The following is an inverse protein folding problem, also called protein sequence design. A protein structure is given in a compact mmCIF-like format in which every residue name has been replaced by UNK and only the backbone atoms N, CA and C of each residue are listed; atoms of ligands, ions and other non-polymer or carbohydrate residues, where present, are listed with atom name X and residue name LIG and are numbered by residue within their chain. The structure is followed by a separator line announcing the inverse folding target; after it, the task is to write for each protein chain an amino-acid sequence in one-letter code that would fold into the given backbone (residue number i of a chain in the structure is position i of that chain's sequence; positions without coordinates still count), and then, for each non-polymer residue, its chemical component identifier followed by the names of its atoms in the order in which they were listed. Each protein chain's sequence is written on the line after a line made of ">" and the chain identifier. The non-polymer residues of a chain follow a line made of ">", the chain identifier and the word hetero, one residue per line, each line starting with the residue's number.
data_IF_104656093567
#
_entry.id   IF_104656093567
#
_cell.length_a   1.000
_cell.length_b   1.000
_cell.length_c   1.000
_cell.angle_alpha   90.00
_cell.angle_beta   90.00
_cell.angle_gamma   90.00
#
_symmetry.space_group_name_H-M   'P 1'
#
loop_
_entity.id
_entity.type
_entity.pdbx_description
1 polymer ?
#
# COMPACT_ATOMS: atom_id res chain seq x y z
N UNK A 1 -9.10 7.26 -26.70
CA UNK A 1 -7.76 7.59 -26.34
C UNK A 1 -7.47 8.61 -24.87
N UNK A 2 -7.75 7.81 -23.91
CA UNK A 2 -7.72 8.59 -22.30
C UNK A 2 -6.70 7.75 -21.59
N UNK A 3 -6.40 6.18 -21.97
CA UNK A 3 -5.68 5.26 -20.92
C UNK A 3 -4.44 5.59 -20.56
N UNK A 4 -3.34 5.86 -21.73
CA UNK A 4 -2.17 6.51 -20.60
C UNK A 4 -2.04 7.63 -20.34
N UNK A 5 -2.89 8.49 -20.60
CA UNK A 5 -2.72 10.04 -19.53
C UNK A 5 -3.48 9.25 -18.16
N UNK A 6 -4.70 8.88 -17.97
CA UNK A 6 -5.64 8.08 -16.70
C UNK A 6 -4.59 7.21 -15.68
N UNK A 7 -3.42 6.28 -16.42
CA UNK A 7 -2.66 5.48 -15.61
C UNK A 7 -1.27 6.31 -15.55
N UNK A 8 -0.81 7.25 -16.13
CA UNK A 8 0.09 7.92 -15.56
C UNK A 8 -0.12 8.97 -14.44
N UNK A 9 -1.32 9.73 -14.36
CA UNK A 9 -1.71 10.00 -13.02
C UNK A 9 -2.06 9.25 -12.22
N UNK A 10 -2.19 7.85 -12.43
CA UNK A 10 -2.40 6.87 -11.11
C UNK A 10 -1.06 6.59 -10.65
N UNK A 11 -0.01 6.55 -11.78
CA UNK A 11 1.37 5.88 -11.74
C UNK A 11 1.90 7.37 -10.80
N UNK A 12 1.65 8.39 -10.80
CA UNK A 12 2.59 9.09 -10.02
C UNK A 12 1.66 9.29 -8.65
N UNK A 13 0.58 9.57 -8.88
CA UNK A 13 -0.49 9.34 -7.26
C UNK A 13 0.31 8.19 -6.35
N UNK A 14 0.34 7.07 -7.41
CA UNK A 14 1.08 5.55 -6.36
C UNK A 14 2.64 6.03 -5.68
N UNK A 15 3.40 7.13 -6.91
CA UNK A 15 4.64 7.27 -6.07
C UNK A 15 4.34 7.88 -5.32
N UNK A 16 3.88 9.27 -4.56
CA UNK A 16 3.49 9.50 -3.53
C UNK A 16 2.93 9.00 -2.55
N UNK A 17 2.03 8.14 -2.71
CA UNK A 17 0.96 7.63 -1.79
C UNK A 17 2.42 6.38 -0.87
N UNK A 18 3.43 5.67 -2.04
CA UNK A 18 4.22 4.94 -1.38
C UNK A 18 5.23 5.88 -0.49
N UNK A 19 5.58 6.95 -1.04
CA UNK A 19 6.85 7.61 0.33
C UNK A 19 5.89 7.95 1.12
N UNK A 20 4.99 8.51 0.98
CA UNK A 20 3.94 8.64 2.49
C UNK A 20 4.12 7.22 3.72
N UNK A 21 3.26 6.24 2.44
CA UNK A 21 3.43 5.10 3.73
C UNK A 21 4.97 4.89 4.23
N UNK A 22 6.40 4.91 3.06
CA UNK A 22 7.70 4.43 3.81
C UNK A 22 8.02 5.21 5.39
N UNK A 23 7.65 6.84 4.92
CA UNK A 23 7.69 8.13 5.93
C UNK A 23 6.76 7.59 7.23
N UNK A 24 5.18 7.46 7.50
CA UNK A 24 4.73 6.98 8.58
C UNK A 24 5.13 5.74 8.62
N UNK A 25 5.68 4.56 8.43
CA UNK A 25 6.57 3.51 9.11
C UNK A 25 7.76 3.69 9.61
N UNK A 26 8.62 4.37 9.12
CA UNK A 26 9.72 4.90 9.93
C UNK A 26 9.25 5.91 10.88
N UNK A 27 7.81 6.48 11.28
CA UNK A 27 7.49 7.05 12.04
C UNK A 27 6.94 6.56 13.12
N UNK A 28 6.88 5.61 12.54
CA UNK A 28 6.30 4.35 14.07
C UNK A 28 7.46 3.36 14.26
N UNK A 29 8.43 3.34 13.39
CA UNK A 29 9.64 3.13 14.53
C UNK A 29 10.23 4.03 15.63
N UNK A 30 9.91 4.88 15.42
CA UNK A 30 10.63 6.13 16.66
C UNK A 30 9.52 6.83 17.12
N UNK A 31 8.87 6.34 18.10
CA UNK A 31 7.88 6.54 19.29
C UNK A 31 7.94 8.03 20.10
N UNK A 32 7.71 9.13 19.84
CA UNK A 32 8.07 10.26 20.32
C UNK A 32 9.52 10.49 19.67
N UNK A 33 9.95 10.19 18.91
CA UNK A 33 11.81 10.42 18.44
C UNK A 33 12.59 9.96 19.51
N UNK A 34 12.37 9.34 20.71
CA UNK A 34 13.46 8.66 21.53
C UNK A 34 13.68 7.21 21.15
N UNK A 35 14.74 7.10 20.72
CA UNK A 35 15.68 5.87 20.15
C UNK A 35 15.71 5.06 21.40
N UNK A 36 15.59 5.34 22.91
CA UNK A 36 15.56 4.11 23.60
C UNK A 36 14.68 2.85 23.25
N UNK A 37 13.33 3.53 23.17
CA UNK A 37 12.48 2.43 22.64
C UNK A 37 12.97 1.00 22.27
N UNK A 38 13.36 1.43 20.48
CA UNK A 38 14.03 0.73 19.62
C UNK A 38 15.13 -0.10 20.24
N UNK A 39 15.98 0.46 21.20
CA UNK A 39 17.23 -0.41 21.41
C UNK A 39 16.93 -0.84 22.99
N UNK A 40 15.94 -1.34 23.46
CA UNK A 40 15.71 -2.21 24.57
C UNK A 40 14.62 -3.64 23.98
N UNK A 41 14.39 -3.83 22.80
CA UNK A 41 13.46 -4.75 22.28
C UNK A 41 11.75 -4.78 22.81
N UNK A 42 11.23 -3.58 23.27
CA UNK A 42 10.10 -3.55 23.43
C UNK A 42 9.36 -3.32 22.35
N UNK A 43 9.61 -3.36 21.19
CA UNK A 43 8.99 -3.20 20.06
C UNK A 43 7.68 -3.93 19.52
N UNK A 44 6.18 -3.34 19.30
CA UNK A 44 5.57 -4.58 18.52
C UNK A 44 5.77 -5.33 17.41
N UNK A 45 5.41 -6.43 17.72
CA UNK A 45 6.32 -7.27 16.28
C UNK A 45 5.45 -7.59 14.82
N UNK A 46 4.59 -6.44 14.92
CA UNK A 46 4.37 -5.83 13.83
C UNK A 46 4.71 -4.80 12.89
N UNK A 47 5.70 -4.08 13.91
CA UNK A 47 7.01 -3.04 13.30
C UNK A 47 8.03 -3.88 12.57
N UNK A 48 8.23 -5.11 13.21
CA UNK A 48 9.23 -6.41 12.51
C UNK A 48 8.97 -6.48 11.01
N UNK A 49 7.43 -6.69 10.86
CA UNK A 49 6.70 -6.70 9.65
C UNK A 49 6.86 -6.18 8.23
N UNK A 50 7.91 -4.56 8.60
CA UNK A 50 7.53 -3.51 7.43
C UNK A 50 6.90 -3.46 6.36
N UNK A 51 5.05 -3.60 6.92
CA UNK A 51 4.73 -3.79 5.79
C UNK A 51 4.52 -2.27 5.20
N UNK A 52 4.73 -1.14 5.68
CA UNK A 52 4.37 0.00 4.92
C UNK A 52 6.00 -0.11 4.24
N UNK A 53 7.02 -0.36 4.15
CA UNK A 53 8.10 -0.48 3.66
C UNK A 53 8.15 -1.30 2.19
N UNK A 54 8.54 -2.60 2.69
CA UNK A 54 7.94 -3.92 1.86
C UNK A 54 6.72 -3.49 1.10
N UNK A 55 5.68 -3.58 1.84
CA UNK A 55 4.21 -3.41 1.18
C UNK A 55 3.78 -2.57 0.48
N UNK A 56 3.79 -1.79 1.25
CA UNK A 56 3.12 -0.20 1.11
C UNK A 56 3.98 0.67 0.17
N UNK A 57 5.11 0.70 0.66
CA UNK A 57 6.13 1.10 0.24
C UNK A 57 7.07 0.65 -1.47
N UNK A 58 8.32 -0.42 -1.27
CA UNK A 58 8.95 -0.75 -2.59
C UNK A 58 7.79 -1.70 -3.52
N UNK A 59 7.00 -2.78 -3.28
CA UNK A 59 5.97 -3.41 -3.75
C UNK A 59 5.47 -2.31 -4.61
N UNK A 60 4.77 -1.35 -4.21
CA UNK A 60 4.07 -0.34 -4.37
C UNK A 60 5.12 0.62 -5.61
N UNK A 61 5.91 1.02 -5.65
CA UNK A 61 7.16 1.53 -6.83
C UNK A 61 7.08 0.98 -7.84
N UNK A 62 7.25 -0.48 -8.14
CA UNK A 62 6.99 -1.36 -9.25
C UNK A 62 5.30 -1.03 -10.20
N UNK A 63 4.82 -1.34 -9.87
CA UNK A 63 3.60 -0.65 -10.72
C UNK A 63 3.85 0.71 -10.48
N UNK A 64 4.11 1.50 -10.01
CA UNK A 64 3.96 2.87 -10.18
C UNK A 64 4.70 3.29 -11.51
N UNK A 65 5.79 2.25 -11.33
CA UNK A 65 7.54 2.90 -12.58
C UNK A 65 6.24 2.22 -13.83
N UNK A 66 5.69 1.18 -13.39
CA UNK A 66 5.13 0.25 -14.73
C UNK A 66 3.84 1.20 -15.55
N UNK A 67 3.29 1.93 -14.44
CA UNK A 67 1.88 2.97 -15.13
C UNK A 67 2.20 3.59 -15.94
N UNK A 68 3.74 4.32 -14.95
CA UNK A 68 4.30 5.74 -15.68
C UNK A 68 4.58 5.44 -17.25
N UNK A 69 5.05 4.14 -17.26
CA UNK A 69 6.06 4.24 -18.94
C UNK A 69 5.01 3.37 -19.83
N UNK A 70 3.45 3.12 -19.77
CA UNK A 70 2.72 2.92 -20.27
C UNK A 70 2.17 4.20 -21.20
N UNK A 71 2.88 5.08 -21.17
CA UNK A 71 2.50 6.49 -22.42
C UNK A 71 3.77 6.79 -22.93
N UNK A 72 5.14 6.03 -22.51
CA UNK A 72 6.06 6.06 -23.57
C UNK A 72 6.30 5.07 -24.70
N UNK A 73 5.04 4.21 -25.07
CA UNK A 73 4.67 3.33 -26.41
C UNK A 73 4.11 3.75 -27.49
N UNK A 74 4.78 5.10 -27.39
CA UNK A 74 4.33 5.56 -29.11
C UNK A 74 5.69 4.90 -29.89
N UNK A 75 4.92 3.80 -29.99
CA UNK A 75 5.17 2.98 -31.88
C UNK A 75 6.49 2.53 -31.81
N UNK A 76 7.79 2.22 -31.04
CA UNK A 76 8.72 1.70 -31.24
C UNK A 76 9.29 0.63 -30.64
N UNK A 77 9.25 -0.72 -30.83
CA UNK A 77 9.87 -2.26 -30.10
C UNK A 77 8.82 -2.95 -29.54
N UNK A 78 8.98 -4.35 -30.22
CA UNK A 78 10.27 -4.57 -30.57
C UNK A 78 9.27 -6.07 -31.83
N UNK A 79 9.96 -6.55 -32.82
CA UNK A 79 9.61 -7.13 -34.14
C UNK A 79 8.33 -6.81 -34.85
N UNK A 80 8.24 -5.80 -35.52
CA UNK A 80 7.58 -5.88 -36.91
C UNK A 80 5.97 -6.09 -36.71
N UNK A 81 5.11 -5.84 -35.55
CA UNK A 81 4.01 -6.67 -35.61
C UNK A 81 3.16 -5.58 -34.42
N UNK A 82 2.08 -4.94 -35.17
CA UNK A 82 1.59 -3.52 -34.10
C UNK A 82 0.85 -4.26 -32.88
N UNK A 83 0.35 -5.32 -33.22
CA UNK A 83 -0.49 -6.51 -32.51
C UNK A 83 -0.22 -6.53 -30.87
N UNK A 84 1.59 -7.22 -31.28
CA UNK A 84 2.28 -7.83 -30.15
C UNK A 84 2.82 -7.44 -29.07
N UNK A 85 3.26 -5.84 -28.99
CA UNK A 85 3.69 -4.96 -28.32
C UNK A 85 2.71 -4.40 -27.91
N UNK A 86 1.18 -4.24 -27.69
CA UNK A 86 0.11 -3.66 -27.26
C UNK A 86 -0.06 -5.03 -26.42
N UNK A 87 -0.32 -5.40 -26.73
CA UNK A 87 0.02 -7.41 -25.95
C UNK A 87 0.37 -7.20 -24.56
N UNK A 88 1.76 -7.36 -24.89
CA UNK A 88 2.92 -7.32 -23.66
C UNK A 88 2.83 -6.16 -23.12
N UNK A 89 2.73 -5.02 -23.62
CA UNK A 89 2.42 -4.04 -22.29
C UNK A 89 1.24 -4.04 -21.72
N UNK A 90 -0.03 -4.15 -22.11
CA UNK A 90 -1.18 -4.77 -21.34
C UNK A 90 -1.03 -6.00 -20.03
N UNK A 91 -0.09 -6.91 -20.70
CA UNK A 91 -0.22 -8.19 -19.81
C UNK A 91 1.08 -7.76 -18.83
N UNK A 92 1.79 -6.84 -18.68
CA UNK A 92 2.56 -5.73 -17.99
C UNK A 92 2.52 -5.12 -16.76
N UNK A 93 0.90 -4.37 -17.58
CA UNK A 93 0.39 -3.34 -16.58
C UNK A 93 -0.48 -4.30 -15.75
N UNK A 94 -1.28 -5.41 -15.87
CA UNK A 94 -1.73 -5.78 -14.98
C UNK A 94 -1.46 -7.14 -13.90
N UNK A 95 -0.41 -7.61 -14.37
CA UNK A 95 1.03 -8.29 -13.52
C UNK A 95 1.16 -7.38 -12.32
N UNK A 96 1.80 -6.15 -12.94
CA UNK A 96 2.17 -5.36 -11.75
C UNK A 96 1.17 -4.79 -11.08
N UNK A 97 -0.19 -4.26 -11.41
CA UNK A 97 -1.02 -4.02 -10.48
C UNK A 97 -1.48 -5.40 -9.88
N UNK A 98 -1.17 -6.71 -10.24
CA UNK A 98 -1.94 -7.69 -9.35
C UNK A 98 -0.77 -7.52 -8.24
N UNK A 99 0.83 -7.54 -8.36
CA UNK A 99 1.68 -7.27 -7.09
C UNK A 99 1.16 -5.91 -6.14
N UNK A 100 1.19 -4.72 -6.89
CA UNK A 100 0.28 -3.39 -6.25
C UNK A 100 -0.96 -4.08 -5.54
N UNK A 101 -1.57 -4.80 -5.81
CA UNK A 101 -2.50 -5.23 -5.14
C UNK A 101 -2.20 -6.26 -3.72
N UNK A 102 -1.45 -7.10 -4.11
CA UNK A 102 -0.90 -7.92 -2.64
C UNK A 102 0.44 -6.73 -1.73
N UNK A 103 0.97 -6.16 -2.31
CA UNK A 103 1.75 -5.53 -1.45
C UNK A 103 0.66 -3.91 -0.61
N UNK A 104 -0.52 -3.82 -1.36
CA UNK A 104 -1.49 -3.01 -0.37
C UNK A 104 -2.22 -3.45 0.34
N UNK A 105 -2.44 -4.91 0.06
CA UNK A 105 -3.38 -5.90 0.84
C UNK A 105 -2.54 -6.29 1.73
N UNK A 106 -1.50 -6.29 2.10
CA UNK A 106 -0.48 -6.63 3.28
C UNK A 106 -0.39 -5.29 4.01
N UNK A 107 -0.51 -4.15 3.27
CA UNK A 107 -0.13 -3.23 4.23
C UNK A 107 -1.62 -3.13 5.44
N UNK A 108 -2.22 -2.99 4.43
CA UNK A 108 -4.11 -3.02 4.77
C UNK A 108 -3.92 -4.15 6.07
N UNK A 109 -3.91 -5.37 5.96
CA UNK A 109 -4.03 -6.11 6.80
C UNK A 109 -3.05 -6.18 7.84
N UNK A 110 -2.05 -5.79 7.69
CA UNK A 110 -0.72 -5.65 8.66
C UNK A 110 -1.27 -4.44 9.80
N UNK A 111 -1.51 -3.18 9.07
CA UNK A 111 -2.21 -2.16 9.78
C UNK A 111 -3.31 -2.09 10.62
N UNK A 112 -4.10 -2.92 10.14
CA UNK A 112 -5.70 -3.65 10.87
C UNK A 112 -5.74 -4.44 11.84
N UNK A 113 -4.28 -5.21 11.50
CA UNK A 113 -3.93 -6.37 12.62
C UNK A 113 -3.34 -5.44 14.27
N UNK A 114 -2.33 -4.27 13.40
CA UNK A 114 -1.58 -3.72 14.76
C UNK A 114 -2.49 -3.04 15.29
N UNK A 115 -4.14 -1.63 14.44
CA UNK A 115 -4.75 -1.45 15.20
C UNK A 115 -5.54 -2.26 16.48
N UNK A 116 -5.99 -3.53 15.67
CA UNK A 116 -6.61 -4.42 16.36
C UNK A 116 -5.95 -5.04 18.45
N UNK A 117 -4.84 -4.98 17.81
CA UNK A 117 -3.91 -5.52 19.14
C UNK A 117 -3.40 -4.62 19.88
N UNK A 118 -3.28 -2.82 19.27
CA UNK A 118 -2.71 -1.97 20.06
C UNK A 118 -1.05 -1.70 20.05
N UNK A 119 -0.62 -0.82 20.38
CA UNK A 119 0.65 -0.87 21.05
C UNK A 119 0.95 -1.39 22.17
N UNK A 120 1.90 -2.01 22.34
CA UNK A 120 2.89 -2.51 23.80
C UNK A 120 3.25 -1.40 24.77
N UNK A 121 2.56 -1.34 26.11
CA UNK A 121 3.07 0.01 26.80
C UNK A 121 3.24 -0.62 28.16
N UNK A 122 3.50 -0.16 29.42
CA UNK A 122 3.73 -0.11 30.53
C UNK A 122 2.14 -0.25 31.39
N UNK A 123 1.77 -1.35 31.80
CA UNK A 123 0.28 -1.40 32.06
C UNK A 123 0.62 -0.49 33.99
N UNK A 124 -0.62 -0.02 34.42
CA UNK A 124 -0.55 0.64 35.89
C UNK A 124 -0.01 -0.49 37.00
N UNK A 125 0.27 -1.71 36.75
CA UNK A 125 0.69 -3.11 37.57
C UNK A 125 2.51 -2.82 36.88
N UNK A 126 2.67 -1.82 36.12
CA UNK A 126 4.30 -2.19 36.05
C UNK A 126 5.14 -2.84 35.14
N UNK A 127 4.39 -3.68 34.65
CA UNK A 127 4.37 -4.78 33.38
C UNK A 127 3.98 -4.37 31.64
N UNK A 128 5.46 -5.09 31.17
CA UNK A 128 5.09 -4.64 29.39
C UNK A 128 4.01 -5.63 29.11
N UNK A 129 2.49 -5.11 28.98
CA UNK A 129 2.12 -6.08 28.27
C UNK A 129 1.25 -5.51 26.76
N UNK A 130 0.20 -6.22 26.15
CA UNK A 130 -0.36 -5.95 25.74
C UNK A 130 -1.12 -5.79 25.47
N UNK A 131 -2.14 -4.47 26.94
CA UNK A 131 -3.08 -3.97 27.97
C UNK A 131 -4.21 -4.36 26.67
N UNK A 132 -4.16 -3.76 25.37
CA UNK A 132 -5.46 -3.80 24.48
C UNK A 132 -5.57 -5.34 23.47
N UNK A 133 -4.58 -5.72 23.53
CA UNK A 133 -5.04 -7.08 22.65
C UNK A 133 -6.48 -7.94 23.43
N UNK A 134 -6.75 -8.03 24.30
CA UNK A 134 -7.90 -8.81 24.53
C UNK A 134 -9.16 -8.02 24.49
N UNK A 135 -8.94 -6.51 23.74
CA UNK A 135 -10.52 -5.77 23.69
C UNK A 135 -10.50 -5.62 22.00
N UNK A 136 -10.20 -6.11 21.50
CA UNK A 136 -10.62 -6.75 19.92
C UNK A 136 -10.75 -5.01 19.43
N UNK A 137 -10.07 -3.74 19.42
CA UNK A 137 -10.40 -2.61 19.21
C UNK A 137 -11.34 -1.84 19.41
N UNK A 138 -11.55 -2.15 21.23
CA UNK A 138 -12.81 -1.41 21.08
C UNK A 138 -11.71 0.18 22.25
N UNK A 139 -10.64 -0.43 22.19
CA UNK A 139 -10.00 0.67 23.29
C UNK A 139 -10.20 2.28 22.11
N UNK A 140 -10.40 2.27 20.48
CA UNK A 140 -10.16 3.20 19.35
C UNK A 140 -11.63 3.64 19.95
N UNK A 141 -12.70 3.48 20.38
CA UNK A 141 -13.86 4.06 20.72
C UNK A 141 -13.78 5.07 22.07
N UNK A 142 -13.42 4.06 22.81
CA UNK A 142 -12.96 4.63 24.32
C UNK A 142 -11.85 5.10 24.63
N UNK A 143 -11.50 6.44 23.99
CA UNK A 143 -10.66 6.97 24.53
C UNK A 143 -9.91 7.27 26.36
N UNK A 144 -10.51 6.74 26.92
CA UNK A 144 -10.99 6.88 28.31
C UNK A 144 -9.62 5.63 28.90
N UNK A 145 -9.27 4.06 28.29
CA UNK A 145 -9.24 3.48 28.13
C UNK A 145 -7.34 3.59 27.68
N UNK A 146 -7.39 4.70 27.14
CA UNK A 146 -5.93 5.32 27.22
C UNK A 146 -5.18 5.18 28.11
N UNK A 147 -5.51 5.97 29.19
CA UNK A 147 -4.34 6.23 30.48
C UNK A 147 -4.20 4.85 31.33
N UNK A 148 -4.87 3.50 30.70
CA UNK A 148 -3.92 2.29 30.92
C UNK A 148 -2.51 2.17 30.69
N UNK A 149 -1.97 3.07 29.65
CA UNK A 149 -0.78 3.27 29.27
C UNK A 149 -0.40 3.92 29.94
N UNK A 150 0.79 3.74 31.32
CA UNK A 150 1.44 5.01 31.50
C UNK A 150 2.84 5.38 31.22
N UNK A 151 3.50 4.35 30.49
CA UNK A 151 4.50 4.55 29.71
C UNK A 151 4.86 3.95 28.31
N UNK A 152 5.33 4.40 26.63
CA UNK A 152 5.15 5.28 26.62
C UNK A 152 4.19 6.96 26.71
N UNK A 153 4.68 8.47 27.01
CA UNK A 153 3.20 9.06 27.40
C UNK A 153 3.04 9.12 25.92
N UNK A 154 1.66 8.98 25.53
CA UNK A 154 1.02 9.41 24.03
C UNK A 154 1.80 8.08 22.70
N UNK A 155 1.79 7.05 23.91
CA UNK A 155 1.86 6.19 22.46
C UNK A 155 0.82 5.73 21.71
N UNK A 156 -0.33 5.85 22.30
CA UNK A 156 -1.73 4.79 22.01
C UNK A 156 -1.81 5.57 20.95
N UNK A 157 -2.30 6.87 21.17
CA UNK A 157 -2.57 8.20 20.22
C UNK A 157 -1.53 7.67 19.06
N UNK A 158 -0.09 8.16 19.23
CA UNK A 158 0.22 7.91 17.77
C UNK A 158 0.79 6.79 16.82
N UNK A 159 0.27 5.43 17.93
CA UNK A 159 0.37 4.03 16.96
C UNK A 159 -1.33 3.82 16.13
N UNK A 160 -2.61 4.28 16.94
CA UNK A 160 -3.58 4.21 16.16
C UNK A 160 -3.62 5.40 15.24
N UNK A 161 -3.14 6.88 15.03
CA UNK A 161 -2.97 7.89 14.17
C UNK A 161 -2.28 7.07 12.67
N UNK A 162 -1.12 6.63 13.10
CA UNK A 162 -0.28 6.24 12.28
C UNK A 162 -0.74 4.68 11.44
N UNK A 163 -1.38 4.06 12.33
CA UNK A 163 -1.55 2.78 11.61
C UNK A 163 -2.63 3.13 10.74
N UNK A 164 -3.52 3.82 10.90
CA UNK A 164 -5.05 4.49 10.49
C UNK A 164 -4.32 5.04 9.13
N UNK A 165 -3.41 5.99 9.25
CA UNK A 165 -3.23 6.72 7.90
C UNK A 165 -2.14 5.58 6.81
N UNK A 166 -1.73 4.64 7.62
CA UNK A 166 -1.09 3.28 6.54
C UNK A 166 -2.48 2.32 6.26
N UNK A 167 -3.59 2.54 6.73
CA UNK A 167 -5.20 1.56 6.77
C UNK A 167 -5.30 2.46 5.06
N UNK A 168 -5.61 3.71 5.69
CA UNK A 168 -6.47 4.76 4.53
C UNK A 168 -5.32 4.22 3.11
N UNK A 169 -4.12 5.03 3.11
CA UNK A 169 -3.35 5.10 2.24
C UNK A 169 -2.71 4.14 1.57
N UNK A 170 -2.91 2.69 2.40
CA UNK A 170 -2.96 0.98 1.48
C UNK A 170 -4.51 0.99 0.58
N UNK A 171 -5.66 1.08 1.67
CA UNK A 171 -6.54 1.38 1.27
C UNK A 171 -7.35 2.13 -0.64
N UNK A 172 -6.27 3.26 -0.85
CA UNK A 172 -6.13 4.04 -1.38
C UNK A 172 -5.70 3.35 -2.40
N UNK A 173 -4.42 2.61 -2.64
CA UNK A 173 -3.45 2.25 -2.88
C UNK A 173 -4.09 0.97 -3.89
N UNK A 174 -4.67 0.17 -2.98
CA UNK A 174 -5.60 -1.32 -3.45
C UNK A 174 -7.06 -0.79 -4.45
N UNK A 175 -7.48 0.34 -3.76
CA UNK A 175 -8.54 1.06 -5.29
C UNK A 175 -8.11 1.00 -6.37
N UNK A 176 -6.70 1.79 -6.64
CA UNK A 176 -6.18 2.57 -7.82
C UNK A 176 -5.24 1.65 -8.63
N UNK A 177 -4.79 0.42 -7.95
CA UNK A 177 -4.53 -0.94 -8.52
C UNK A 177 -5.30 -1.77 -9.09
N UNK A 178 -7.25 -1.65 -8.61
CA UNK A 178 -7.70 -2.51 -8.42
C UNK A 178 -8.81 -1.62 -10.28
N UNK A 179 -8.56 -0.22 -9.99
CA UNK A 179 -9.21 0.63 -11.37
C UNK A 179 -7.85 -0.05 -12.70
N UNK A 180 -6.79 0.13 -12.85
CA UNK A 180 -5.66 -0.38 -13.09
C UNK A 180 -5.84 -1.46 -13.80
N UNK A 181 -6.41 -2.65 -12.88
CA UNK A 181 -6.80 -3.92 -13.68
C UNK A 181 -8.12 -4.03 -14.72
N UNK A 182 -8.87 -3.64 -14.01
CA UNK A 182 -10.42 -3.11 -15.16
C UNK A 182 -9.80 -2.35 -16.44
N UNK A 183 -9.53 -2.04 -16.08
CA UNK A 183 -8.93 -0.48 -17.35
C UNK A 183 -7.86 -1.15 -18.27
N UNK A 184 -6.84 -2.19 -17.33
CA UNK A 184 -6.54 -3.07 -18.30
C UNK A 184 -6.88 -4.26 -19.54
N UNK A 185 -7.82 -4.84 -18.32
CA UNK A 185 -8.60 -5.90 -18.89
C UNK A 185 -9.75 -5.33 -20.30
N UNK A 186 -10.55 -4.24 -19.79
CA UNK A 186 -10.93 -3.61 -20.86
C UNK A 186 -10.52 -3.00 -21.77
N UNK A 187 -9.21 -2.51 -21.94
CA UNK A 187 -8.17 -2.75 -22.76
C UNK A 187 -7.65 -3.74 -23.52
N UNK A 188 -7.68 -4.76 -22.78
CA UNK A 188 -7.25 -6.02 -23.55
C UNK A 188 -8.56 -6.58 -24.71
N UNK A 189 -9.78 -6.63 -24.15
CA UNK A 189 -10.60 -6.81 -24.70
C UNK A 189 -10.87 -5.96 -26.10
N UNK A 190 -10.80 -4.42 -26.03
CA UNK A 190 -11.42 -3.43 -26.60
C UNK A 190 -10.50 -3.96 -28.05
N UNK A 191 -8.69 -3.57 -27.40
CA UNK A 191 -7.45 -4.07 -28.80
C UNK A 191 -8.25 -5.62 -29.25
N UNK A 192 -8.64 -6.35 -28.50
CA UNK A 192 -8.82 -7.72 -29.43
C UNK A 192 -10.17 -7.31 -30.55
N UNK A 193 -10.86 -6.74 -30.40
CA UNK A 193 -12.57 -6.28 -30.94
C UNK A 193 -11.59 -5.63 -32.19
N UNK A 194 -11.09 -4.39 -32.15
CA UNK A 194 -10.51 -3.62 -33.45
C UNK A 194 -9.35 -4.18 -33.96
N UNK A 195 -8.98 -4.86 -33.12
CA UNK A 195 -7.30 -6.00 -34.18
C UNK A 195 -8.45 -6.93 -35.17
N UNK A 196 -9.58 -7.60 -34.76
CA UNK A 196 -10.16 -8.34 -35.44
C UNK A 196 -10.87 -7.57 -36.60
N UNK A 197 -11.50 -6.51 -36.62
CA UNK A 197 -12.03 -5.72 -37.95
C UNK A 197 -10.89 -5.41 -38.71
N UNK A 198 -9.97 -4.82 -38.40
CA UNK A 198 -9.02 -4.82 -38.92
C UNK A 198 -8.07 -6.24 -40.07
N UNK A 199 -8.41 -7.18 -39.80
CA UNK A 199 -8.55 -8.40 -40.48
C UNK A 199 -9.42 -8.92 -41.31
N UNK A 200 -10.58 -7.89 -40.89
CA UNK A 200 -11.83 -8.37 -42.19
C UNK A 200 -12.11 -7.40 -43.29
N UNK A 201 -11.20 -6.67 -43.31
CA UNK A 201 -10.77 -5.44 -44.17
C UNK A 201 -9.56 -5.35 -45.11
N UNK A 202 -8.88 -6.61 -44.94
CA UNK A 202 -7.78 -6.42 -46.02
C UNK A 202 -8.43 -7.36 -47.36
#
# INVERSE_FOLDING_TARGET
>A
MCYGRCARCIGLSLVGLAVLCIVANILLYFPNGETKYATENHLSRFVWFFAGIIGGGLLMLLPAFVFIGLEEDDCCGCCGHENCGKRCAMLSSVLAALIGIAGSGYCVIVAALGLAEGPRCLDSLGHWNYTFASTEGQYLLDTATWSQCIEPQHIVEWNVTLFSILLALGGVEFILCLIQVINGVLGGICGYCCSRQQQYDC
#
